data_IF_493462673623
#
_entry.id   IF_493462673623
#
_cell.length_a   1.000
_cell.length_b   1.000
_cell.length_c   1.000
_cell.angle_alpha   90.00
_cell.angle_beta   90.00
_cell.angle_gamma   90.00
#
_symmetry.space_group_name_H-M   'P 1'
#
loop_
_entity.id
_entity.type
_entity.pdbx_description
1 polymer ?
#
# COMPACT_ATOMS: atom_id res chain seq x y z
N UNK A 1 -19.99 -14.54 -5.79
CA UNK A 1 -19.42 -14.20 -7.27
C UNK A 1 -18.59 -12.64 -6.40
N UNK A 2 -17.57 -13.19 -5.80
CA UNK A 2 -16.00 -12.06 -5.79
C UNK A 2 -15.22 -12.80 -4.56
N UNK A 3 -15.38 -14.09 -4.68
CA UNK A 3 -14.37 -14.62 -3.26
C UNK A 3 -13.18 -14.90 -4.04
N UNK A 4 -12.23 -14.14 -4.88
CA UNK A 4 -11.01 -14.43 -5.69
C UNK A 4 -9.57 -14.00 -4.73
N UNK A 5 -10.29 -12.76 -4.18
CA UNK A 5 -8.98 -12.13 -3.60
C UNK A 5 -8.99 -11.92 -1.87
N UNK A 6 -9.09 -13.20 -1.15
CA UNK A 6 -9.02 -13.22 0.51
C UNK A 6 -8.80 -14.72 0.46
N UNK A 7 -7.56 -15.03 0.61
CA UNK A 7 -7.44 -16.37 1.17
C UNK A 7 -5.49 -16.02 1.46
N UNK A 8 -4.81 -15.27 1.33
CA UNK A 8 -3.41 -15.26 1.98
C UNK A 8 -2.55 -14.55 3.04
N UNK A 9 -3.50 -14.37 4.13
CA UNK A 9 -3.12 -13.93 5.35
C UNK A 9 -4.06 -14.19 6.38
N UNK A 10 -4.14 -15.63 6.96
CA UNK A 10 -3.88 -16.35 8.31
C UNK A 10 -3.16 -17.82 8.06
N UNK A 11 -2.84 -18.34 9.17
CA UNK A 11 -2.76 -18.15 10.79
C UNK A 11 -1.31 -18.83 11.19
N UNK A 12 -0.89 -17.74 11.86
CA UNK A 12 0.32 -19.26 13.07
C UNK A 12 0.71 -18.11 13.77
N UNK A 13 0.19 -18.19 15.20
CA UNK A 13 0.72 -18.00 16.62
C UNK A 13 1.49 -19.04 17.73
N UNK A 14 2.73 -19.12 18.09
CA UNK A 14 3.07 -20.11 18.99
C UNK A 14 5.13 -20.03 19.23
N UNK A 15 5.19 -19.63 20.90
CA UNK A 15 6.01 -20.16 21.32
C UNK A 15 6.97 -18.90 20.66
N UNK A 16 8.35 -18.08 21.49
CA UNK A 16 8.37 -18.24 22.95
C UNK A 16 10.00 -17.85 23.77
N UNK A 17 10.24 -17.25 25.11
CA UNK A 17 10.44 -17.60 25.50
C UNK A 17 12.10 -16.38 25.56
N UNK A 18 12.83 -15.51 26.30
CA UNK A 18 14.01 -15.03 26.19
C UNK A 18 13.80 -13.76 27.38
N UNK A 19 14.14 -13.82 28.68
CA UNK A 19 14.40 -13.08 29.60
C UNK A 19 15.78 -12.35 29.64
N UNK A 20 16.09 -11.21 29.95
CA UNK A 20 17.15 -10.68 30.64
C UNK A 20 17.14 -8.94 31.19
N UNK A 21 17.40 -8.92 32.00
CA UNK A 21 17.08 -7.43 32.78
C UNK A 21 18.51 -6.50 33.66
N UNK A 22 18.38 -5.26 33.16
CA UNK A 22 19.55 -3.96 33.81
C UNK A 22 20.62 -4.21 33.63
N UNK A 23 21.85 -3.19 33.36
CA UNK A 23 21.80 -1.92 33.46
C UNK A 23 22.67 -0.99 33.23
N UNK A 24 22.34 0.64 33.66
CA UNK A 24 23.33 1.41 33.54
C UNK A 24 24.64 1.31 33.29
N UNK A 25 25.36 2.19 32.15
CA UNK A 25 26.62 3.30 33.04
C UNK A 25 26.64 4.44 32.04
N UNK A 26 27.44 5.40 31.94
CA UNK A 26 27.72 6.88 31.40
C UNK A 26 28.71 6.81 30.31
N UNK A 27 28.36 7.48 29.19
CA UNK A 27 29.29 7.72 28.55
C UNK A 27 29.22 8.97 27.28
N UNK A 28 29.65 10.12 28.10
CA UNK A 28 29.92 11.65 26.76
C UNK A 28 30.17 11.48 25.60
N UNK A 29 29.46 11.04 25.02
CA UNK A 29 29.82 11.74 23.59
C UNK A 29 29.25 12.76 22.47
N UNK A 30 29.48 13.42 21.88
CA UNK A 30 29.14 14.35 20.97
C UNK A 30 27.81 13.92 20.36
N UNK A 31 26.66 14.63 20.32
CA UNK A 31 25.24 14.52 19.54
C UNK A 31 25.07 15.24 18.57
N UNK A 32 26.28 14.50 17.57
CA UNK A 32 26.06 14.66 15.97
C UNK A 32 24.59 13.94 15.92
N UNK A 33 23.33 15.07 15.75
CA UNK A 33 21.91 14.92 15.99
C UNK A 33 21.59 14.56 14.37
N UNK A 34 21.42 12.91 14.59
CA UNK A 34 21.49 12.10 13.16
C UNK A 34 19.97 12.78 12.40
N UNK A 35 19.84 13.55 11.63
CA UNK A 35 19.14 14.04 11.18
C UNK A 35 18.25 12.96 10.02
N UNK A 36 17.03 12.35 10.93
CA UNK A 36 16.40 11.64 10.54
C UNK A 36 15.75 12.09 9.26
N UNK A 37 16.14 11.89 8.07
CA UNK A 37 15.83 12.46 7.10
C UNK A 37 14.80 12.09 6.66
N UNK A 38 13.85 13.23 6.44
CA UNK A 38 12.28 12.61 6.57
C UNK A 38 11.84 12.19 5.46
N UNK A 39 11.89 11.15 4.79
CA UNK A 39 11.58 10.07 3.42
C UNK A 39 10.13 11.16 2.91
N UNK A 40 10.33 11.59 1.84
CA UNK A 40 9.39 12.31 1.43
C UNK A 40 8.48 11.46 0.92
N UNK A 41 7.26 12.31 0.51
CA UNK A 41 5.99 11.49 0.54
C UNK A 41 5.78 11.14 -0.80
N UNK A 42 4.64 9.88 -0.96
CA UNK A 42 4.54 8.80 -1.90
C UNK A 42 4.44 9.73 -2.99
N UNK A 43 4.33 10.18 -4.37
CA UNK A 43 3.96 10.85 -5.40
C UNK A 43 2.74 9.82 -6.12
N UNK A 44 2.28 10.82 -6.88
CA UNK A 44 1.34 10.01 -8.02
C UNK A 44 1.99 8.76 -9.11
N UNK A 45 3.26 9.23 -9.30
CA UNK A 45 3.92 8.38 -10.32
C UNK A 45 4.33 7.62 -9.56
N UNK A 46 5.22 7.39 -7.88
CA UNK A 46 5.24 6.07 -7.77
C UNK A 46 4.22 5.03 -6.98
N UNK A 47 3.05 5.41 -6.34
CA UNK A 47 1.66 5.21 -6.29
C UNK A 47 1.79 3.89 -7.65
N UNK A 48 1.89 4.48 -9.11
CA UNK A 48 1.37 3.56 -9.92
C UNK A 48 2.99 2.54 -10.28
N UNK A 49 3.97 3.37 -9.71
CA UNK A 49 5.46 2.25 -10.26
C UNK A 49 5.40 1.17 -8.97
N UNK A 50 4.58 1.40 -7.84
CA UNK A 50 4.20 0.37 -6.79
C UNK A 50 3.19 -0.35 -7.20
N UNK A 51 1.66 -0.30 -7.87
CA UNK A 51 0.77 -0.65 -8.25
C UNK A 51 1.16 -2.13 -9.66
N UNK A 52 1.77 -1.70 -10.48
CA UNK A 52 2.93 -2.15 -11.70
C UNK A 52 3.46 -2.53 -10.93
N UNK A 53 4.48 -2.68 -10.00
CA UNK A 53 5.28 -3.53 -9.65
C UNK A 53 5.34 -4.86 -8.75
N UNK A 54 3.42 -4.31 -7.70
CA UNK A 54 3.03 -5.49 -7.07
C UNK A 54 2.37 -6.36 -8.10
N UNK A 55 1.41 -5.67 -8.72
CA UNK A 55 1.10 -6.60 -10.11
C UNK A 55 1.83 -7.31 -11.00
N UNK A 56 2.77 -6.86 -11.47
CA UNK A 56 3.79 -7.53 -11.88
C UNK A 56 4.52 -9.09 -11.49
N UNK A 57 4.12 -8.85 -9.73
CA UNK A 57 4.73 -9.84 -9.11
C UNK A 57 3.78 -10.82 -8.36
N UNK A 58 2.54 -10.47 -8.44
CA UNK A 58 1.33 -11.30 -8.26
C UNK A 58 0.52 -12.14 -9.44
N UNK A 59 1.28 -11.70 -10.52
CA UNK A 59 0.79 -12.47 -11.81
C UNK A 59 1.96 -13.73 -11.97
N UNK A 60 3.21 -13.27 -11.62
CA UNK A 60 4.02 -14.38 -11.61
C UNK A 60 4.11 -15.67 -11.35
N UNK A 61 4.10 -16.92 -12.31
CA UNK A 61 3.75 -17.71 -11.98
C UNK A 61 4.28 -18.56 -10.75
N UNK A 62 5.67 -18.16 -10.75
CA UNK A 62 6.38 -18.68 -9.64
C UNK A 62 5.86 -18.28 -7.97
N UNK A 63 5.43 -16.89 -8.09
CA UNK A 63 4.85 -16.43 -6.84
C UNK A 63 3.51 -17.04 -6.58
N UNK A 64 2.64 -17.91 -7.23
CA UNK A 64 1.77 -19.03 -6.99
C UNK A 64 1.78 -20.09 -6.45
N UNK A 65 3.61 -20.51 -5.94
CA UNK A 65 3.50 -21.54 -4.95
C UNK A 65 3.96 -21.45 -3.94
N UNK A 66 3.13 -20.73 -2.98
CA UNK A 66 3.15 -21.02 -1.45
C UNK A 66 4.39 -20.24 -1.30
N UNK A 67 4.82 -19.70 -1.89
CA UNK A 67 5.72 -18.41 -1.21
C UNK A 67 5.68 -17.79 0.19
N UNK A 68 6.62 -17.74 0.89
CA UNK A 68 6.26 -16.62 2.28
C UNK A 68 5.87 -15.03 1.91
N UNK A 69 5.30 -14.66 2.94
CA UNK A 69 4.93 -13.20 2.71
C UNK A 69 6.04 -12.06 2.39
N UNK A 70 6.70 -12.45 3.37
CA UNK A 70 7.96 -11.89 3.57
C UNK A 70 9.17 -11.54 2.39
N UNK A 71 9.15 -13.01 1.07
CA UNK A 71 9.85 -12.99 -0.11
C UNK A 71 9.02 -12.26 -1.44
N UNK A 72 7.98 -12.48 -1.18
CA UNK A 72 6.71 -11.76 -2.03
C UNK A 72 7.06 -9.83 -1.89
N UNK A 73 7.20 -9.44 -0.45
CA UNK A 73 7.22 -8.09 -0.49
C UNK A 73 8.83 -7.86 -0.33
N UNK A 74 9.98 -8.33 -0.54
CA UNK A 74 11.20 -8.54 -1.09
C UNK A 74 10.93 -8.56 -2.80
N UNK A 75 10.31 -9.01 -3.39
CA UNK A 75 10.57 -9.31 -4.73
C UNK A 75 9.62 -7.88 -5.32
N UNK A 76 8.44 -7.39 -4.80
CA UNK A 76 7.58 -6.03 -5.13
C UNK A 76 9.35 -5.00 -4.82
N UNK A 77 9.51 -5.09 -3.84
CA UNK A 77 10.61 -3.95 -3.07
C UNK A 77 11.45 -3.89 -4.59
N UNK A 78 12.49 -4.80 -4.69
CA UNK A 78 13.43 -4.95 -5.33
C UNK A 78 12.85 -4.70 -6.86
N UNK A 79 11.30 -4.68 -7.73
CA UNK A 79 11.38 -4.39 -8.90
C UNK A 79 10.52 -2.79 -8.52
N UNK A 80 10.15 -2.45 -8.09
CA UNK A 80 10.16 -1.12 -7.25
C UNK A 80 11.21 0.04 -7.46
N UNK A 81 12.18 0.06 -6.61
CA UNK A 81 13.10 0.08 -6.38
C UNK A 81 14.27 0.37 -8.03
N UNK A 82 14.32 -0.83 -8.70
CA UNK A 82 14.75 -0.78 -9.90
C UNK A 82 14.35 0.01 -11.09
N UNK A 83 13.21 0.68 -10.43
CA UNK A 83 11.97 1.19 -11.48
C UNK A 83 11.71 2.53 -11.22
N UNK A 84 12.53 3.05 -10.05
CA UNK A 84 11.77 4.04 -9.16
C UNK A 84 13.16 4.97 -9.80
N UNK A 85 14.46 5.23 -10.87
CA UNK A 85 15.28 6.14 -11.39
C UNK A 85 15.38 7.26 -10.55
N UNK A 86 14.85 8.43 -10.65
CA UNK A 86 15.59 9.51 -10.29
C UNK A 86 14.61 9.94 -8.68
N UNK A 87 13.84 8.78 -8.40
CA UNK A 87 12.98 8.88 -6.88
C UNK A 87 13.93 8.26 -5.89
N UNK A 88 13.37 8.59 -4.98
CA UNK A 88 14.66 7.97 -3.55
C UNK A 88 14.08 6.67 -3.08
N UNK A 89 15.23 5.67 -3.12
CA UNK A 89 15.00 4.48 -2.67
C UNK A 89 13.87 3.94 -1.26
N UNK A 90 13.23 3.49 -1.86
CA UNK A 90 11.73 3.32 -0.45
C UNK A 90 12.10 1.60 0.34
N UNK A 91 12.07 1.80 1.79
CA UNK A 91 12.60 0.87 2.19
C UNK A 91 10.77 -0.07 2.52
N UNK A 92 11.30 -1.87 2.38
CA UNK A 92 10.06 -2.48 2.41
C UNK A 92 8.96 -2.20 3.48
N UNK A 93 9.14 -1.96 4.37
CA UNK A 93 8.24 -1.24 5.54
C UNK A 93 7.68 0.02 4.55
N UNK A 94 8.03 1.12 4.05
CA UNK A 94 7.57 1.80 3.37
C UNK A 94 6.45 1.44 2.10
N UNK A 95 6.92 0.37 1.54
CA UNK A 95 6.13 0.06 0.56
C UNK A 95 5.19 -0.45 1.03
N UNK A 96 5.13 -1.47 2.03
CA UNK A 96 4.05 -2.41 2.06
C UNK A 96 2.69 -1.12 2.41
N UNK A 97 3.22 -0.31 3.80
CA UNK A 97 2.45 0.44 4.46
C UNK A 97 1.81 1.67 3.31
N UNK A 98 2.51 1.86 2.13
CA UNK A 98 1.87 2.78 1.04
C UNK A 98 0.86 1.75 0.50
N UNK A 99 0.80 0.70 0.03
CA UNK A 99 0.26 -0.56 -0.54
C UNK A 99 -1.05 -0.83 0.42
N UNK A 100 -0.87 -0.86 1.76
CA UNK A 100 -1.87 -1.21 2.25
C UNK A 100 -3.31 0.16 2.36
N UNK A 101 -2.52 1.05 2.54
CA UNK A 101 -3.39 2.35 2.12
C UNK A 101 -3.69 2.81 0.92
N UNK A 102 -3.09 2.43 -0.57
CA UNK A 102 -3.43 2.25 -1.37
C UNK A 102 -4.56 1.22 -1.65
N UNK A 103 -4.11 0.12 -1.13
CA UNK A 103 -5.27 -1.16 -0.93
C UNK A 103 -6.66 -0.12 -0.28
N UNK A 104 -6.39 -0.07 0.69
CA UNK A 104 -8.03 0.39 1.28
C UNK A 104 -8.62 1.61 0.88
N UNK A 105 -8.14 2.77 0.57
CA UNK A 105 -8.73 3.12 -0.18
C UNK A 105 -9.15 3.20 -1.65
N UNK A 106 -8.47 2.45 -2.39
CA UNK A 106 -9.11 2.17 -3.57
C UNK A 106 -10.51 1.23 -3.30
N UNK A 107 -10.18 -0.16 -2.58
CA UNK A 107 -10.99 -1.29 -2.46
C UNK A 107 -12.76 -0.29 -1.50
N UNK A 108 -12.10 0.87 -0.86
CA UNK A 108 -13.57 1.79 -0.37
C UNK A 108 -13.78 2.37 -1.66
N UNK A 109 -13.29 3.09 -1.94
CA UNK A 109 -13.71 3.89 -3.72
C UNK A 109 -14.86 3.19 -4.57
N UNK A 110 -14.27 2.02 -4.82
CA UNK A 110 -14.80 1.00 -5.70
C UNK A 110 -16.29 0.80 -5.11
N UNK A 111 -16.59 1.01 -4.03
CA UNK A 111 -17.93 0.48 -3.43
C UNK A 111 -18.87 1.60 -3.88
N UNK A 112 -18.02 3.16 -3.68
CA UNK A 112 -18.83 4.11 -4.67
C UNK A 112 -19.15 4.28 -5.76
N UNK A 113 -18.00 3.72 -6.23
CA UNK A 113 -18.47 3.36 -8.42
C UNK A 113 -19.47 2.43 -8.28
N UNK A 114 -19.29 1.31 -7.68
CA UNK A 114 -20.45 0.12 -8.11
C UNK A 114 -21.57 0.47 -7.54
N UNK A 115 -21.96 1.77 -6.59
CA UNK A 115 -23.07 2.45 -6.33
C UNK A 115 -23.74 3.07 -7.22
N UNK A 116 -23.07 3.73 -7.84
CA UNK A 116 -23.30 4.97 -8.89
C UNK A 116 -23.45 3.68 -10.21
N UNK A 117 -22.83 3.20 -10.63
CA UNK A 117 -22.86 1.82 -11.51
C UNK A 117 -24.31 1.28 -11.73
N UNK A 118 -24.48 0.85 -10.22
CA UNK A 118 -25.74 -0.06 -9.68
C UNK A 118 -27.11 0.66 -9.80
N UNK A 119 -26.95 2.29 -9.64
CA UNK A 119 -28.33 3.29 -9.83
C UNK A 119 -28.26 3.74 -11.45
N UNK A 120 -26.93 3.26 -12.43
CA UNK A 120 -27.47 2.96 -13.45
C UNK A 120 -28.12 4.49 -14.33
N UNK A 121 -28.07 5.95 -13.72
CA UNK A 121 -28.61 7.19 -13.95
C UNK A 121 -28.26 7.74 -15.43
N UNK A 122 -29.36 7.55 -16.35
CA UNK A 122 -29.42 7.54 -17.74
C UNK A 122 -28.97 8.75 -18.27
N UNK A 123 -28.13 8.94 -18.99
CA UNK A 123 -26.88 10.12 -19.37
C UNK A 123 -25.53 10.63 -18.92
N UNK A 124 -25.62 9.86 -17.89
CA UNK A 124 -24.50 10.20 -17.32
C UNK A 124 -23.15 9.00 -18.23
N UNK A 125 -22.00 9.67 -18.50
CA UNK A 125 -20.85 9.41 -18.65
C UNK A 125 -20.17 8.46 -17.78
N UNK A 126 -19.01 7.65 -17.98
CA UNK A 126 -18.39 6.91 -17.08
C UNK A 126 -17.23 7.97 -16.40
N UNK A 127 -17.20 8.70 -16.96
CA UNK A 127 -16.45 10.42 -16.38
C UNK A 127 -17.56 10.92 -15.48
N UNK A 128 -18.98 11.29 -15.53
CA UNK A 128 -19.58 11.99 -14.78
C UNK A 128 -19.86 10.87 -13.55
N UNK A 129 -19.80 9.92 -13.06
CA UNK A 129 -20.07 8.80 -12.55
C UNK A 129 -19.02 8.83 -11.37
N UNK A 130 -17.57 8.61 -12.16
CA UNK A 130 -16.91 8.66 -11.05
C UNK A 130 -16.34 10.49 -10.28
N UNK A 131 -16.77 11.26 -11.18
CA UNK A 131 -16.87 12.63 -10.64
C UNK A 131 -18.22 12.47 -9.14
N UNK A 132 -19.37 11.60 -9.53
CA UNK A 132 -20.07 12.03 -8.48
C UNK A 132 -19.58 10.90 -7.37
N UNK A 133 -19.17 9.79 -7.65
CA UNK A 133 -18.53 8.75 -6.66
C UNK A 133 -17.90 9.41 -5.55
N UNK A 134 -16.54 10.23 -6.58
CA UNK A 134 -15.78 10.92 -5.93
C UNK A 134 -16.53 12.10 -4.61
N UNK A 135 -17.31 13.10 -5.11
CA UNK A 135 -18.13 13.58 -4.41
C UNK A 135 -18.79 13.20 -3.29
N UNK A 136 -19.39 11.97 -2.98
CA UNK A 136 -20.08 11.67 -2.20
C UNK A 136 -19.30 10.48 -1.32
N UNK A 137 -17.91 10.04 -1.76
CA UNK A 137 -16.99 9.82 -1.28
C UNK A 137 -16.35 10.97 -0.48
N UNK A 138 -15.90 11.94 -0.58
CA UNK A 138 -15.82 12.81 -0.08
C UNK A 138 -16.82 13.81 1.05
N UNK A 139 -18.08 13.36 0.89
CA UNK A 139 -19.24 13.96 1.52
C UNK A 139 -19.15 13.16 2.94
N UNK A 140 -18.77 11.68 2.78
CA UNK A 140 -18.83 10.90 3.65
C UNK A 140 -17.94 10.33 4.58
N UNK A 141 -17.07 10.37 3.40
CA UNK A 141 -15.22 10.02 4.19
C UNK A 141 -14.40 11.69 4.91
N UNK A 142 -15.17 12.45 4.57
CA UNK A 142 -14.10 13.86 5.39
C UNK A 142 -13.17 14.37 4.09
N UNK A 143 -12.56 13.47 3.18
CA UNK A 143 -11.99 13.72 2.69
C UNK A 143 -11.77 13.25 1.12
N UNK A 144 -10.92 14.22 0.24
CA UNK A 144 -11.20 13.82 -0.96
C UNK A 144 -10.18 12.79 -1.12
N UNK A 145 -10.99 12.13 -2.60
CA UNK A 145 -10.36 10.16 -3.01
C UNK A 145 -9.14 11.04 -4.03
N UNK A 146 -7.86 10.72 -3.61
CA UNK A 146 -6.90 11.10 -4.43
C UNK A 146 -6.01 10.04 -5.14
N UNK A 147 -5.91 9.26 -5.31
CA UNK A 147 -5.50 7.97 -6.04
C UNK A 147 -6.82 7.46 -7.20
N UNK A 148 -7.21 8.41 -8.00
CA UNK A 148 -7.32 7.95 -9.45
C UNK A 148 -6.64 8.07 -10.27
N UNK A 149 -5.27 7.69 -9.89
CA UNK A 149 -3.99 7.35 -10.38
C UNK A 149 -3.65 5.82 -10.27
N UNK A 150 -4.02 5.12 -9.02
CA UNK A 150 -3.86 3.97 -8.84
C UNK A 150 -4.63 3.19 -9.19
#
# INVERSE_FOLDING_TARGET
MDDFFIDLNNEAQGVGVGEVSESSMSGSASKVGATRNKQTNFSAYEDNMLCKSWLEISCDLVVNTGQRKEAFWIRVLNRYNSKCGSYPTRTQKSIMSRWDHIKAEVSKFSGYMAEMIRSNPSGMSDADKSVAAAADFASVEKHNFTLMHC
#
